data_IF_985559677209
#
_entry.id   IF_985559677209
#
_cell.length_a   1.000
_cell.length_b   1.000
_cell.length_c   1.000
_cell.angle_alpha   90.00
_cell.angle_beta   90.00
_cell.angle_gamma   90.00
#
_symmetry.space_group_name_H-M   'P 1'
#
loop_
_entity.id
_entity.type
_entity.pdbx_description
1 polymer ?
#
# COMPACT_ATOMS: atom_id res chain seq x y z
N UNK A 1 3.63 -0.86 -1.59
CA UNK A 1 2.67 -1.59 -1.58
C UNK A 1 2.13 -2.68 -2.68
N UNK A 2 1.73 -1.74 -3.68
CA UNK A 2 1.13 -2.75 -4.80
C UNK A 2 2.22 -3.71 -5.55
N UNK A 3 3.62 -3.58 -5.31
CA UNK A 3 4.44 -3.62 -6.05
C UNK A 3 4.46 -4.95 -5.64
N UNK A 4 4.47 -5.27 -3.73
CA UNK A 4 4.22 -6.51 -3.31
C UNK A 4 3.63 -7.42 -3.66
N UNK A 5 2.09 -7.35 -4.51
CA UNK A 5 1.70 -7.76 -4.93
C UNK A 5 1.65 -8.50 -6.15
N UNK A 6 2.74 -7.49 -7.12
CA UNK A 6 3.01 -7.82 -8.63
C UNK A 6 3.87 -8.71 -8.83
N UNK A 7 3.71 -9.45 -10.25
CA UNK A 7 4.57 -10.76 -10.60
C UNK A 7 4.69 -10.29 -11.58
N UNK A 8 5.69 -11.36 -12.72
CA UNK A 8 5.86 -10.46 -14.20
C UNK A 8 6.19 -9.62 -14.31
N UNK A 9 5.77 -9.99 -15.47
CA UNK A 9 5.97 -8.47 -16.42
C UNK A 9 5.91 -6.73 -16.01
N UNK A 10 4.14 -7.07 -15.04
CA UNK A 10 3.66 -5.92 -14.06
C UNK A 10 5.17 -5.80 -13.07
N UNK A 11 5.54 -6.42 -12.23
CA UNK A 11 6.14 -6.09 -11.37
C UNK A 11 7.79 -5.41 -11.39
N UNK A 12 8.49 -5.95 -12.82
CA UNK A 12 9.64 -5.43 -13.64
C UNK A 12 9.14 -4.12 -14.39
N UNK A 13 7.79 -3.72 -15.00
CA UNK A 13 7.34 -2.59 -14.80
C UNK A 13 7.39 -1.83 -14.04
N UNK A 14 6.98 -1.98 -12.14
CA UNK A 14 6.79 -1.29 -11.33
C UNK A 14 8.15 -1.15 -10.97
N UNK A 15 9.19 -1.77 -10.70
CA UNK A 15 10.36 -1.74 -10.22
C UNK A 15 11.34 -0.57 -11.06
N UNK A 16 11.08 -0.79 -12.31
CA UNK A 16 11.98 0.26 -13.50
C UNK A 16 11.96 1.48 -13.41
N UNK A 17 10.33 1.50 -13.07
CA UNK A 17 9.40 3.19 -13.26
C UNK A 17 9.55 3.88 -11.95
N UNK A 18 9.77 2.98 -10.58
CA UNK A 18 10.30 3.10 -9.37
C UNK A 18 11.82 3.29 -9.11
N UNK A 19 12.52 3.11 -9.67
CA UNK A 19 13.65 3.00 -9.70
C UNK A 19 14.10 2.36 -8.62
N UNK A 20 13.84 0.99 -8.17
CA UNK A 20 13.66 0.11 -8.01
C UNK A 20 14.98 -0.44 -7.92
N UNK A 21 16.01 -1.46 -6.94
CA UNK A 21 16.70 -1.50 -7.47
C UNK A 21 16.75 -3.44 -7.57
N UNK A 22 17.72 -4.32 -8.04
CA UNK A 22 17.10 -5.66 -8.06
C UNK A 22 17.26 -6.15 -7.27
N UNK A 23 17.50 -5.81 -5.80
CA UNK A 23 17.51 -6.41 -4.34
C UNK A 23 15.76 -6.12 -4.39
N UNK A 24 14.97 -6.60 -5.06
CA UNK A 24 13.41 -5.52 -4.67
C UNK A 24 12.68 -6.22 -3.79
N UNK A 25 13.01 -6.95 -2.80
CA UNK A 25 12.79 -7.37 -1.34
C UNK A 25 13.37 -6.35 -0.17
N UNK A 26 14.64 -6.02 -0.88
CA UNK A 26 15.18 -5.41 0.35
C UNK A 26 14.45 -3.88 -0.02
N UNK A 27 14.57 -2.97 -1.30
CA UNK A 27 13.96 -2.09 -1.65
C UNK A 27 12.76 -2.05 -0.67
N UNK A 28 11.64 -3.03 -1.07
CA UNK A 28 10.21 -3.17 -0.52
C UNK A 28 10.76 -2.65 1.06
N UNK A 29 11.28 -3.85 2.05
CA UNK A 29 11.32 -3.30 3.39
C UNK A 29 12.18 -1.90 3.56
N UNK A 30 12.79 -1.29 2.86
CA UNK A 30 13.35 0.09 3.03
C UNK A 30 12.16 0.67 2.66
N UNK A 31 11.26 0.95 2.03
CA UNK A 31 10.08 1.63 1.79
C UNK A 31 8.75 1.49 2.92
N UNK A 32 9.06 0.59 3.22
CA UNK A 32 8.20 0.61 4.85
C UNK A 32 8.38 1.09 5.80
N UNK A 33 10.07 0.45 5.80
CA UNK A 33 10.37 1.41 7.17
C UNK A 33 10.54 3.19 7.14
N UNK A 34 10.80 3.49 5.75
CA UNK A 34 10.46 5.51 5.31
C UNK A 34 9.52 5.65 5.65
N UNK A 35 8.47 5.01 5.45
CA UNK A 35 6.86 5.44 5.64
C UNK A 35 6.62 4.97 6.99
N UNK A 36 7.03 4.72 7.86
CA UNK A 36 7.39 4.42 9.16
C UNK A 36 7.34 5.61 10.01
N UNK A 37 9.29 5.73 9.78
CA UNK A 37 9.64 6.59 10.14
C UNK A 37 8.92 8.26 9.92
N UNK A 38 8.38 8.64 8.99
CA UNK A 38 8.00 9.52 8.63
C UNK A 38 6.68 10.02 9.43
N UNK A 39 5.86 8.80 9.60
CA UNK A 39 4.45 8.70 9.85
C UNK A 39 5.01 8.89 11.79
N UNK A 40 6.53 8.53 12.15
CA UNK A 40 7.01 8.87 13.71
C UNK A 40 6.77 10.68 13.82
N UNK A 41 6.71 10.62 15.09
CA UNK A 41 6.27 12.08 15.88
C UNK A 41 7.92 12.86 15.79
N UNK A 42 7.91 13.63 15.14
CA UNK A 42 9.08 14.89 14.93
C UNK A 42 9.17 16.24 16.25
N UNK A 43 10.28 15.68 16.21
CA UNK A 43 10.60 17.25 17.01
C UNK A 43 10.66 18.49 15.71
N UNK A 44 9.71 19.26 15.85
CA UNK A 44 9.94 20.33 15.08
C UNK A 44 8.38 20.35 13.52
N UNK A 45 8.40 19.37 13.31
CA UNK A 45 7.24 19.46 12.44
C UNK A 45 6.18 18.43 12.44
N UNK A 46 5.26 18.37 12.03
CA UNK A 46 3.85 17.72 12.53
C UNK A 46 3.64 16.68 10.71
N UNK A 47 3.93 15.74 10.42
CA UNK A 47 3.65 14.99 9.20
C UNK A 47 3.05 14.10 9.56
N UNK A 48 1.83 13.46 8.99
CA UNK A 48 0.90 12.52 9.20
C UNK A 48 0.72 11.94 8.11
N UNK A 49 1.59 10.53 7.71
CA UNK A 49 0.67 9.96 6.36
C UNK A 49 -0.20 8.72 6.47
N UNK A 50 -1.01 8.91 5.40
CA UNK A 50 -2.12 7.93 5.33
C UNK A 50 -2.17 7.05 4.26
N UNK A 51 -1.93 5.96 4.31
CA UNK A 51 -1.87 4.83 3.06
C UNK A 51 -3.13 3.72 3.55
N UNK A 52 -3.75 4.20 2.42
CA UNK A 52 -5.00 2.48 2.09
C UNK A 52 -5.38 2.26 0.64
N UNK A 53 -5.38 0.62 0.86
CA UNK A 53 -5.85 0.02 -0.17
C UNK A 53 -7.33 -0.13 -0.40
N UNK A 54 -7.74 0.63 -0.99
CA UNK A 54 -9.69 0.20 -1.24
C UNK A 54 -9.90 -0.63 -2.11
N UNK A 55 -10.84 -1.96 -1.38
CA UNK A 55 -11.01 -3.29 -2.64
C UNK A 55 -12.67 -3.18 -2.89
N UNK A 56 -12.80 -4.09 -4.05
CA UNK A 56 -14.20 -4.04 -4.41
C UNK A 56 -14.87 -5.58 -3.17
N UNK A 57 -15.27 -4.79 -2.86
CA UNK A 57 -15.83 -5.84 -1.11
C UNK A 57 -16.26 -7.31 -1.68
N UNK A 58 -16.38 -7.90 -2.94
CA UNK A 58 -16.56 -9.38 -3.64
C UNK A 58 -15.28 -9.45 -3.93
N UNK A 59 -14.34 -8.97 -4.19
CA UNK A 59 -13.15 -9.51 -4.77
C UNK A 59 -12.23 -9.97 -3.44
N UNK A 60 -11.99 -10.93 -3.33
CA UNK A 60 -10.81 -11.94 -2.71
C UNK A 60 -9.66 -11.78 -2.86
N UNK A 61 -9.01 -11.00 -2.09
CA UNK A 61 -7.45 -10.85 -1.57
C UNK A 61 -6.73 -11.91 -1.22
N UNK A 62 -5.29 -11.99 -1.36
CA UNK A 62 -4.78 -13.33 -0.90
C UNK A 62 -4.39 -12.77 0.83
N UNK A 63 -4.49 -13.53 1.71
CA UNK A 63 -4.91 -12.90 2.91
C UNK A 63 -3.35 -12.94 3.42
N UNK A 64 -2.11 -13.41 3.32
CA UNK A 64 -0.43 -13.08 3.43
C UNK A 64 -0.67 -11.75 2.79
N UNK A 65 -1.23 -11.13 1.10
CA UNK A 65 -0.56 -10.08 0.80
C UNK A 65 -1.49 -8.84 1.72
N UNK A 66 -2.49 -8.99 2.15
CA UNK A 66 -3.00 -8.28 3.32
C UNK A 66 -2.00 -8.16 4.68
N UNK A 67 -1.82 -8.90 5.09
CA UNK A 67 -1.10 -8.89 6.67
C UNK A 67 0.61 -8.22 6.48
N UNK A 68 1.02 -8.68 4.99
CA UNK A 68 2.82 -7.96 4.81
C UNK A 68 2.29 -6.33 4.61
N UNK A 69 1.44 -5.85 4.05
CA UNK A 69 0.53 -4.67 3.43
C UNK A 69 0.64 -3.43 5.11
N UNK A 70 -0.15 -4.24 5.76
CA UNK A 70 -0.22 -3.83 6.75
C UNK A 70 0.71 -3.33 7.78
N UNK A 71 1.74 -4.42 7.62
CA UNK A 71 2.71 -4.65 8.89
C UNK A 71 3.68 -3.53 8.14
N UNK A 72 3.96 -3.17 6.61
CA UNK A 72 5.18 -2.47 6.44
C UNK A 72 4.81 -1.35 5.96
N UNK A 73 3.41 -1.10 5.80
CA UNK A 73 2.58 0.35 5.36
C UNK A 73 1.99 1.40 6.50
N UNK A 74 1.50 0.77 7.07
CA UNK A 74 0.20 1.22 8.20
C UNK A 74 -1.21 1.18 7.52
N UNK A 75 -1.55 0.44 6.10
CA UNK A 75 -2.07 0.38 5.08
C UNK A 75 -3.39 -0.79 5.10
N UNK A 76 -4.55 -0.20 6.43
CA UNK A 76 -5.55 -0.99 6.33
C UNK A 76 -6.34 -1.44 5.04
N UNK A 77 -7.18 -2.41 4.61
CA UNK A 77 -7.93 -2.41 3.42
C UNK A 77 -9.30 -2.28 3.81
N UNK A 78 -9.99 -1.49 2.77
CA UNK A 78 -11.32 -0.90 3.23
C UNK A 78 -12.22 -1.52 2.42
N UNK A 79 -13.25 -2.33 2.38
CA UNK A 79 -14.04 -3.23 1.27
C UNK A 79 -15.21 -2.30 0.98
N UNK A 80 -14.75 -1.73 -0.79
CA UNK A 80 -15.76 -0.51 -1.25
C UNK A 80 -17.20 -1.45 -2.07
N UNK A 81 -18.24 -0.95 -1.88
CA UNK A 81 -19.06 -1.14 -2.95
C UNK A 81 -18.75 -0.31 -4.29
N UNK A 82 -17.99 -0.63 -5.68
CA UNK A 82 -17.72 0.51 -6.73
C UNK A 82 -18.53 0.13 -7.22
N UNK A 83 -19.25 -1.06 -7.27
CA UNK A 83 -20.07 -1.39 -8.67
C UNK A 83 -22.12 -1.07 -8.22
N UNK A 84 -22.35 -1.03 -7.01
CA UNK A 84 -23.52 -0.39 -6.67
C UNK A 84 -23.73 0.74 -5.65
N UNK A 85 -22.42 1.16 -5.12
CA UNK A 85 -22.12 2.39 -4.18
C UNK A 85 -21.20 3.28 -4.59
N UNK A 86 -20.81 3.55 -6.06
CA UNK A 86 -19.32 4.27 -6.31
C UNK A 86 -19.89 5.37 -5.17
N UNK A 87 -20.85 6.30 -5.40
CA UNK A 87 -20.99 7.57 -4.75
C UNK A 87 -21.03 7.69 -3.50
N UNK A 88 -21.10 6.41 -2.44
CA UNK A 88 -20.93 6.14 -1.17
C UNK A 88 -19.52 6.25 -0.78
N UNK A 89 -18.80 5.16 -1.84
CA UNK A 89 -17.52 4.37 -1.63
C UNK A 89 -16.35 6.29 -1.72
N UNK A 90 -16.86 7.10 -2.84
CA UNK A 90 -16.23 8.14 -2.70
C UNK A 90 -15.99 9.17 -1.46
N UNK A 91 -16.89 8.34 -0.33
CA UNK A 91 -17.41 9.29 0.93
C UNK A 91 -16.40 9.33 2.22
N UNK A 92 -15.55 7.58 2.01
CA UNK A 92 -14.77 7.38 2.89
C UNK A 92 -13.88 8.05 3.35
N UNK A 93 -13.91 8.46 4.76
CA UNK A 93 -12.76 9.30 5.07
C UNK A 93 -11.59 8.61 5.83
#
# INVERSE_FOLDING_TARGET
MTLDGAEGQTRQEMLRVSHGHDDDAAWLAGMGSLSMMLNAKGDGNTLQMANRLWEEQNFRFHPTYLQRIEQMFDAPLAPLDFRGASGASRKTT
#
